data_IF_027726591165
#
_entry.id   IF_027726591165
#
_cell.length_a   1.000
_cell.length_b   1.000
_cell.length_c   1.000
_cell.angle_alpha   90.00
_cell.angle_beta   90.00
_cell.angle_gamma   90.00
#
_symmetry.space_group_name_H-M   'P 1'
#
loop_
_entity.id
_entity.type
_entity.pdbx_description
1 polymer ?
#
# COMPACT_ATOMS: atom_id res chain seq x y z
N UNK A 1 32.82 7.93 5.35
CA UNK A 1 32.06 8.39 4.73
C UNK A 1 30.28 8.27 5.48
N UNK A 2 29.70 9.16 6.05
CA UNK A 2 28.54 8.91 6.73
C UNK A 2 27.65 7.85 5.85
N UNK A 3 27.14 7.35 6.57
CA UNK A 3 26.12 6.17 5.76
C UNK A 3 25.07 6.98 5.70
N UNK A 4 24.49 7.83 4.63
CA UNK A 4 23.45 8.18 4.58
C UNK A 4 22.45 7.74 3.43
N UNK A 5 21.24 7.50 3.80
CA UNK A 5 20.17 6.95 2.81
C UNK A 5 19.09 8.25 3.14
N UNK A 6 18.63 8.76 1.62
CA UNK A 6 17.40 9.24 1.93
C UNK A 6 16.25 8.46 1.56
N UNK A 7 15.04 8.56 2.42
CA UNK A 7 13.80 7.65 2.03
C UNK A 7 12.34 9.10 1.35
N UNK A 8 12.00 8.82 0.27
CA UNK A 8 10.88 9.99 -0.25
C UNK A 8 9.71 9.10 -0.37
N UNK A 9 8.55 9.30 0.37
CA UNK A 9 7.27 8.45 0.37
C UNK A 9 5.90 9.39 -0.35
N UNK A 10 4.92 8.88 -0.50
CA UNK A 10 3.89 10.12 -1.07
C UNK A 10 3.45 9.66 0.47
N UNK A 11 2.57 10.81 0.98
CA UNK A 11 1.65 10.76 2.84
C UNK A 11 0.60 10.03 2.62
N UNK A 12 0.27 8.71 2.37
CA UNK A 12 0.02 7.72 3.05
C UNK A 12 -0.08 6.40 3.56
N UNK A 13 -0.72 5.93 4.19
CA UNK A 13 -0.13 4.76 5.16
C UNK A 13 0.32 3.44 4.08
N UNK A 14 -0.81 3.26 2.90
CA UNK A 14 -0.45 2.43 2.15
C UNK A 14 0.86 2.96 1.29
N UNK A 15 1.58 3.81 1.19
CA UNK A 15 2.92 4.31 0.85
C UNK A 15 4.21 4.14 1.53
N UNK A 16 3.45 4.79 3.34
CA UNK A 16 4.65 4.71 4.44
C UNK A 16 5.09 2.78 4.83
N UNK A 17 3.68 2.45 5.30
CA UNK A 17 4.00 1.54 6.28
C UNK A 17 4.85 0.87 5.79
N UNK A 18 4.65 0.16 4.48
CA UNK A 18 6.20 -0.84 3.90
C UNK A 18 6.94 -0.67 3.75
N UNK A 19 7.37 1.06 4.13
CA UNK A 19 8.54 1.01 3.82
C UNK A 19 9.27 1.14 5.42
N UNK A 20 8.71 1.64 6.55
CA UNK A 20 9.21 1.62 7.96
C UNK A 20 10.01 0.23 8.40
N UNK A 21 9.39 -0.82 8.02
CA UNK A 21 10.53 -2.32 8.10
C UNK A 21 11.77 -2.15 7.36
N UNK A 22 12.10 -1.64 6.30
CA UNK A 22 13.28 -1.70 5.58
C UNK A 22 13.90 -0.37 6.37
N UNK A 23 13.18 0.47 6.71
CA UNK A 23 14.11 1.91 7.65
C UNK A 23 14.66 1.19 8.86
N UNK A 24 13.69 0.83 9.48
CA UNK A 24 14.53 0.55 10.73
C UNK A 24 15.49 -0.87 10.58
N UNK A 25 15.54 -1.60 9.53
CA UNK A 25 16.62 -2.90 9.56
C UNK A 25 17.48 -1.74 8.89
N UNK A 26 18.09 -1.04 7.84
CA UNK A 26 18.69 0.00 7.92
C UNK A 26 19.60 0.47 8.73
N UNK A 27 18.23 1.32 9.94
CA UNK A 27 19.26 2.06 10.88
C UNK A 27 20.24 1.06 11.69
N UNK A 28 19.17 -0.07 12.13
CA UNK A 28 19.51 -1.42 12.61
C UNK A 28 21.21 -1.56 12.16
N UNK A 29 21.82 -1.66 10.78
CA UNK A 29 23.01 -2.06 10.58
C UNK A 29 23.92 -1.03 9.82
N UNK A 30 23.35 0.59 10.75
CA UNK A 30 24.13 1.60 11.05
C UNK A 30 24.25 3.00 10.10
N UNK A 31 22.92 2.77 8.68
CA UNK A 31 22.68 3.72 8.48
C UNK A 31 21.98 4.99 8.59
N UNK A 32 22.32 6.48 8.48
CA UNK A 32 21.43 7.34 8.52
C UNK A 32 20.45 7.02 8.27
N UNK A 33 19.35 8.00 8.55
CA UNK A 33 18.19 7.79 7.52
C UNK A 33 17.53 9.29 7.55
N UNK A 34 17.26 9.21 6.57
CA UNK A 34 16.37 10.63 6.29
C UNK A 34 15.06 10.70 5.61
N UNK A 35 13.70 10.97 6.33
CA UNK A 35 12.45 10.07 5.56
C UNK A 35 11.68 11.34 5.02
N UNK A 36 11.51 11.83 3.60
CA UNK A 36 10.60 12.73 3.83
C UNK A 36 9.20 12.44 2.99
N UNK A 37 7.70 12.78 4.20
CA UNK A 37 6.57 12.28 3.93
C UNK A 37 6.30 13.76 4.64
N UNK A 38 4.84 13.84 4.97
CA UNK A 38 3.82 14.77 6.00
C UNK A 38 4.24 14.89 7.00
N UNK A 39 4.22 15.50 7.82
CA UNK A 39 4.49 16.05 9.21
C UNK A 39 3.85 14.71 10.27
N UNK A 40 2.45 14.87 9.59
CA UNK A 40 1.33 13.71 10.35
C UNK A 40 2.05 12.28 10.61
N UNK A 41 2.95 11.60 9.91
CA UNK A 41 4.01 10.78 10.07
C UNK A 41 5.42 10.32 11.01
N UNK A 42 5.08 11.39 11.32
CA UNK A 42 6.36 11.80 11.98
C UNK A 42 6.44 11.03 13.12
N UNK A 43 5.35 10.46 13.89
CA UNK A 43 5.71 9.75 14.92
C UNK A 43 6.29 8.20 14.51
N UNK A 44 5.52 7.79 13.14
CA UNK A 44 5.49 6.47 12.97
C UNK A 44 7.60 6.24 12.09
N UNK A 45 7.77 7.19 11.71
CA UNK A 45 9.11 7.23 11.12
C UNK A 45 10.38 7.62 12.11
N UNK A 46 9.71 8.28 13.17
CA UNK A 46 10.60 8.61 14.14
C UNK A 46 11.03 7.19 15.27
N UNK A 47 9.89 6.44 15.48
CA UNK A 47 10.05 5.19 15.83
C UNK A 47 10.46 3.96 15.00
N UNK A 48 10.43 3.94 13.97
CA UNK A 48 11.89 3.38 13.13
C UNK A 48 13.03 3.87 12.86
N UNK A 49 13.35 4.93 13.47
CA UNK A 49 14.84 5.21 14.04
C UNK A 49 15.32 6.24 12.80
N UNK A 50 14.45 6.57 11.78
CA UNK A 50 14.53 7.87 10.58
C UNK A 50 14.84 8.95 11.58
N UNK A 51 15.23 10.04 10.73
CA UNK A 51 14.73 12.11 10.88
C UNK A 51 13.77 12.03 10.20
N UNK A 52 12.71 12.75 10.33
CA UNK A 52 11.81 12.91 9.64
C UNK A 52 12.60 14.54 8.85
N UNK A 53 11.97 14.67 7.58
CA UNK A 53 12.15 15.98 6.90
C UNK A 53 11.09 16.24 6.09
N UNK A 54 10.34 16.98 6.81
CA UNK A 54 8.61 17.76 6.66
C UNK A 54 7.93 17.96 5.46
N UNK A 55 7.63 17.59 4.79
CA UNK A 55 6.61 17.98 3.41
C UNK A 55 5.54 18.77 3.77
N UNK A 56 4.95 19.89 2.94
CA UNK A 56 3.53 20.13 3.41
C UNK A 56 2.22 19.18 2.78
N UNK A 57 2.55 17.97 2.21
CA UNK A 57 2.18 16.73 2.03
C UNK A 57 0.92 16.66 2.36
N UNK A 58 0.10 17.60 0.89
CA UNK A 58 -0.87 18.15 0.82
C UNK A 58 -1.93 16.53 -0.42
N UNK A 59 -1.34 15.33 -0.02
CA UNK A 59 -2.71 13.97 -0.76
C UNK A 59 -3.68 14.64 0.31
N UNK A 60 -4.84 14.84 -0.89
CA UNK A 60 -6.58 14.63 -0.31
C UNK A 60 -6.82 13.73 0.46
N UNK A 61 -7.38 13.37 1.30
CA UNK A 61 -8.12 12.16 1.68
C UNK A 61 -9.18 12.02 0.07
N UNK A 62 -9.30 10.69 -0.03
CA UNK A 62 -9.27 10.05 -1.11
C UNK A 62 -10.51 10.68 -2.03
N UNK A 63 -11.08 10.69 -3.38
CA UNK A 63 -12.74 10.82 -3.87
C UNK A 63 -13.31 10.67 -2.99
N UNK A 64 -14.34 11.00 -2.99
CA UNK A 64 -16.03 10.61 -2.50
C UNK A 64 -16.06 9.31 -2.71
N UNK A 65 -16.97 8.88 -2.25
CA UNK A 65 -17.27 7.13 -2.97
C UNK A 65 -17.91 7.61 -4.38
N UNK A 66 -17.50 6.70 -4.98
CA UNK A 66 -17.70 6.82 -6.76
C UNK A 66 -16.15 5.64 -7.43
N UNK A 67 -16.52 4.99 -8.24
CA UNK A 67 -16.05 4.34 -9.44
C UNK A 67 -14.86 5.39 -9.47
N UNK A 68 -13.37 5.15 -9.45
CA UNK A 68 -12.59 5.87 -10.07
C UNK A 68 -12.45 6.54 -11.77
N UNK A 69 -13.06 7.83 -12.09
CA UNK A 69 -13.46 8.38 -13.66
C UNK A 69 -12.08 8.95 -13.54
N UNK A 70 -12.40 8.83 -15.26
CA UNK A 70 -11.08 9.35 -15.44
C UNK A 70 -10.52 11.14 -14.71
N UNK A 71 -11.21 11.50 -14.65
CA UNK A 71 -11.37 12.77 -13.62
C UNK A 71 -10.64 12.85 -12.78
N UNK A 72 -11.04 11.26 -11.72
CA UNK A 72 -10.28 11.41 -10.03
C UNK A 72 -9.17 11.07 -10.44
N UNK A 73 -8.88 10.25 -11.37
CA UNK A 73 -7.45 9.70 -11.57
C UNK A 73 -6.05 10.99 -12.43
N UNK A 74 -6.97 11.78 -13.00
CA UNK A 74 -6.38 13.31 -13.35
C UNK A 74 -5.89 13.98 -12.19
N UNK A 75 -7.04 14.24 -11.61
CA UNK A 75 -6.93 14.93 -10.40
C UNK A 75 -5.87 14.24 -9.56
N UNK A 76 -5.90 13.29 -9.04
CA UNK A 76 -4.98 12.11 -8.47
C UNK A 76 -3.59 12.75 -8.91
N UNK A 77 -3.04 12.58 -10.43
CA UNK A 77 -2.03 12.75 -11.20
C UNK A 77 -1.52 14.51 -11.06
N UNK A 78 -2.46 15.22 -11.00
CA UNK A 78 -2.35 17.09 -10.88
C UNK A 78 -1.94 17.02 -9.20
N UNK A 79 -2.24 16.30 -8.66
CA UNK A 79 -1.84 16.63 -6.50
C UNK A 79 -0.64 16.14 -6.65
N UNK A 80 -0.13 15.10 -7.12
CA UNK A 80 1.27 14.64 -6.95
C UNK A 80 2.28 15.42 -7.55
N UNK A 81 1.98 16.48 -8.83
CA UNK A 81 3.04 17.32 -9.43
C UNK A 81 2.80 18.24 -8.54
N UNK A 82 1.65 18.74 -8.02
CA UNK A 82 1.46 20.32 -7.45
C UNK A 82 2.48 20.01 -6.26
N UNK A 83 2.06 19.25 -5.64
CA UNK A 83 2.65 18.14 -4.25
C UNK A 83 4.23 18.64 -4.48
N UNK A 84 4.72 18.31 -5.70
CA UNK A 84 6.28 17.85 -5.81
C UNK A 84 6.75 19.46 -6.08
N UNK A 85 5.95 20.40 -6.84
CA UNK A 85 6.50 21.28 -7.23
C UNK A 85 6.59 22.37 -5.15
N UNK A 86 5.52 22.23 -4.90
CA UNK A 86 5.67 22.93 -3.32
C UNK A 86 6.67 22.05 -2.60
N UNK A 87 7.21 20.74 -2.60
CA UNK A 87 8.55 20.38 -1.92
C UNK A 87 9.50 20.66 -2.08
N UNK A 88 9.24 20.17 -3.49
CA UNK A 88 11.15 19.89 -4.19
C UNK A 88 12.14 21.34 -3.99
N UNK A 89 12.17 22.56 -3.75
CA UNK A 89 12.64 23.33 -3.64
C UNK A 89 13.12 23.53 -2.18
N UNK A 90 12.63 23.01 -0.61
CA UNK A 90 12.89 22.89 0.49
C UNK A 90 13.37 21.51 0.23
N UNK A 91 13.17 20.37 -0.25
CA UNK A 91 13.31 19.37 -0.08
C UNK A 91 15.45 19.40 -0.38
N UNK A 92 15.26 19.60 -1.71
CA UNK A 92 16.23 20.41 -2.16
C UNK A 92 17.50 21.07 -1.73
N UNK A 93 17.08 21.72 -1.08
CA UNK A 93 18.03 22.74 -0.41
C UNK A 93 18.18 21.78 1.47
N UNK A 94 17.42 20.84 1.93
CA UNK A 94 17.97 20.31 2.94
C UNK A 94 19.07 19.94 2.79
N UNK A 95 18.89 18.81 1.16
CA UNK A 95 19.95 17.61 0.89
C UNK A 95 21.11 18.39 0.10
N UNK A 96 21.22 19.56 0.06
CA UNK A 96 22.47 20.14 -0.81
C UNK A 96 23.70 19.97 0.23
N UNK A 97 23.72 20.30 1.49
CA UNK A 97 24.88 20.27 2.29
C UNK A 97 25.32 18.79 2.65
N UNK A 98 24.40 18.44 2.51
CA UNK A 98 24.44 16.62 3.81
C UNK A 98 23.82 15.79 2.22
N UNK A 99 24.38 15.58 0.69
CA UNK A 99 23.41 14.97 -0.26
C UNK A 99 23.66 12.92 0.34
N UNK A 100 22.38 12.23 0.10
CA UNK A 100 22.57 10.88 0.42
C UNK A 100 23.25 10.21 -0.62
N UNK A 101 23.81 8.90 -0.32
CA UNK A 101 24.42 8.04 -1.21
C UNK A 101 23.30 7.67 -2.17
N UNK A 102 21.98 7.20 -1.44
CA UNK A 102 21.13 6.88 -2.14
C UNK A 102 19.82 7.44 -1.39
N UNK A 103 18.40 7.68 -2.81
CA UNK A 103 17.45 8.02 -2.88
C UNK A 103 16.58 7.23 -2.99
N UNK A 104 15.64 6.10 -1.96
CA UNK A 104 14.95 5.28 -1.75
C UNK A 104 13.39 5.97 -2.01
N UNK A 105 12.68 5.46 -3.03
CA UNK A 105 11.51 6.80 -3.46
C UNK A 105 10.53 5.93 -3.82
N UNK A 106 9.09 6.10 -3.15
CA UNK A 106 7.80 5.61 -3.74
C UNK A 106 8.20 5.90 -5.32
N UNK A 107 7.61 4.40 -5.79
CA UNK A 107 7.96 4.86 -7.61
C UNK A 107 7.01 6.03 -7.94
N UNK A 108 5.84 6.39 -7.69
CA UNK A 108 4.46 7.70 -8.07
C UNK A 108 5.05 8.85 -7.48
N UNK A 109 6.24 9.10 -6.79
CA UNK A 109 7.23 10.05 -5.95
C UNK A 109 7.85 10.95 -6.97
N UNK A 110 7.58 11.93 -7.32
CA UNK A 110 8.28 13.10 -8.38
C UNK A 110 9.29 13.26 -7.75
N UNK A 111 8.87 13.73 -6.52
CA UNK A 111 9.82 14.41 -5.35
C UNK A 111 11.34 13.89 -5.34
N UNK A 112 10.99 12.58 -4.53
CA UNK A 112 11.98 11.44 -4.70
C UNK A 112 12.67 10.90 -6.10
N UNK A 113 12.47 11.24 -7.15
CA UNK A 113 13.20 10.96 -8.71
C UNK A 113 13.86 12.07 -8.76
N UNK A 114 13.26 13.36 -8.95
CA UNK A 114 13.61 14.71 -9.17
C UNK A 114 15.60 14.72 -7.83
N UNK A 115 14.70 14.18 -6.58
CA UNK A 115 16.16 14.35 -5.83
C UNK A 115 17.56 13.63 -5.91
N UNK A 116 16.95 11.93 -6.18
CA UNK A 116 18.41 11.02 -6.93
C UNK A 116 18.77 12.02 -7.86
N UNK A 117 17.85 12.35 -9.01
CA UNK A 117 18.73 12.72 -10.15
C UNK A 117 19.43 13.83 -10.19
N UNK A 118 19.27 14.75 -9.52
CA UNK A 118 19.47 15.93 -8.90
C UNK A 118 20.73 16.47 -7.68
N UNK A 119 21.03 15.13 -7.38
CA UNK A 119 22.07 15.03 -6.50
C UNK A 119 22.79 14.08 -6.48
N UNK A 120 22.79 13.17 -7.46
CA UNK A 120 23.84 12.38 -8.26
C UNK A 120 23.51 10.83 -7.21
N UNK A 121 22.58 10.04 -6.42
CA UNK A 121 22.53 9.82 -5.65
C UNK A 121 22.22 8.45 -6.21
N UNK A 122 22.35 7.06 -5.71
CA UNK A 122 21.98 5.88 -6.09
C UNK A 122 20.05 5.81 -6.15
N UNK A 123 19.40 5.53 -7.34
CA UNK A 123 18.53 5.59 -7.26
C UNK A 123 17.84 4.45 -7.26
N UNK A 124 16.56 3.84 -6.45
CA UNK A 124 15.91 2.97 -5.96
C UNK A 124 14.69 3.18 -5.65
N UNK A 125 13.54 2.70 -6.44
CA UNK A 125 12.02 2.79 -6.61
C UNK A 125 11.74 1.35 -6.02
N UNK A 126 10.51 1.98 -4.41
CA UNK A 126 9.68 1.35 -3.95
C UNK A 126 8.62 1.42 -4.56
N UNK A 127 8.21 0.21 -4.66
CA UNK A 127 7.10 -0.35 -5.11
C UNK A 127 6.01 -1.47 -4.52
N UNK A 128 4.99 -0.32 -3.62
CA UNK A 128 4.36 -0.85 -2.89
C UNK A 128 2.83 -2.07 -3.32
N UNK A 129 2.86 -1.84 -4.79
CA UNK A 129 2.02 -2.32 -5.25
C UNK A 129 2.37 -3.05 -6.34
N UNK A 130 1.56 -3.54 -7.43
CA UNK A 130 2.28 -4.43 -8.57
C UNK A 130 3.43 -3.77 -9.12
N UNK A 131 4.73 -4.23 -9.29
CA UNK A 131 5.43 -3.93 -10.55
C UNK A 131 4.73 -3.90 -12.11
N UNK A 132 5.18 -2.66 -12.91
CA UNK A 132 4.88 -2.89 -14.64
C UNK A 132 6.06 -2.59 -15.29
N UNK A 133 6.00 -3.27 -16.50
CA UNK A 133 6.60 -3.26 -17.54
C UNK A 133 5.93 -3.55 -19.06
N UNK A 134 6.48 -3.67 -20.14
CA UNK A 134 6.23 -3.11 -21.07
C UNK A 134 5.05 -4.58 -21.96
N UNK A 135 5.72 -6.00 -21.24
CA UNK A 135 4.80 -7.09 -21.09
C UNK A 135 3.81 -7.38 -20.01
N UNK A 136 3.95 -6.89 -18.77
CA UNK A 136 3.08 -7.10 -17.93
C UNK A 136 3.01 -5.87 -17.09
N UNK A 137 1.67 -5.16 -17.31
CA UNK A 137 0.90 -4.37 -16.54
C UNK A 137 -0.51 -4.80 -15.65
N UNK A 138 -0.90 -4.93 -14.90
CA UNK A 138 -1.75 -5.13 -13.91
C UNK A 138 -3.17 -4.30 -14.72
N UNK A 139 -1.84 -2.57 -15.23
CA UNK A 139 -3.76 -1.62 -15.43
C UNK A 139 -3.62 -1.76 -16.86
N UNK A 140 -2.95 -2.30 -17.94
CA UNK A 140 -3.12 -2.41 -19.05
C UNK A 140 -4.29 -2.23 -19.92
N UNK A 141 -5.27 -2.35 -19.18
CA UNK A 141 -6.79 -2.55 -19.69
C UNK A 141 -7.53 -1.07 -19.80
N UNK A 142 -6.76 0.02 -19.61
CA UNK A 142 -6.91 1.00 -19.81
C UNK A 142 -6.58 1.48 -21.55
N UNK A 143 -7.81 1.57 -21.97
CA UNK A 143 -7.44 1.95 -23.30
C UNK A 143 -6.65 3.22 -24.09
N UNK A 144 -6.81 4.10 -24.97
CA UNK A 144 -6.50 5.27 -24.64
C UNK A 144 -6.86 6.51 -24.07
N UNK A 145 -6.11 6.96 -22.89
CA UNK A 145 -6.05 7.70 -21.78
C UNK A 145 -6.99 8.71 -22.33
N UNK A 146 -8.24 9.45 -21.39
CA UNK A 146 -8.88 11.07 -21.92
C UNK A 146 -8.11 11.41 -21.82
N UNK A 147 -8.61 12.88 -22.38
CA UNK A 147 -8.01 13.83 -22.41
C UNK A 147 -7.29 14.67 -21.36
N UNK A 148 -8.48 14.90 -20.42
CA UNK A 148 -7.72 15.27 -18.65
C UNK A 148 -6.55 14.65 -18.29
N UNK A 149 -6.45 13.21 -18.16
CA UNK A 149 -5.03 12.52 -17.93
C UNK A 149 -4.21 12.58 -19.06
N UNK A 150 -3.91 12.81 -19.91
CA UNK A 150 -3.30 13.27 -20.95
C UNK A 150 -2.42 15.20 -20.37
N UNK A 151 -3.48 16.01 -20.22
CA UNK A 151 -3.01 16.99 -19.61
C UNK A 151 -2.57 16.97 -18.01
N UNK A 152 -2.71 16.08 -17.76
CA UNK A 152 -2.03 15.47 -16.22
C UNK A 152 -0.77 15.20 -15.77
N UNK A 153 -0.48 14.29 -17.21
CA UNK A 153 0.59 13.74 -17.44
C UNK A 153 1.12 14.77 -18.36
N UNK A 154 1.13 15.65 -19.17
CA UNK A 154 1.71 16.76 -19.66
C UNK A 154 2.31 17.25 -18.64
N UNK A 155 1.96 17.78 -17.38
CA UNK A 155 2.04 19.01 -16.51
C UNK A 155 2.99 18.43 -16.15
N UNK A 156 3.00 17.10 -15.44
CA UNK A 156 3.60 15.96 -14.72
C UNK A 156 5.37 16.69 -15.40
N UNK A 157 5.48 15.62 -16.84
CA UNK A 157 6.23 15.92 -17.74
C UNK A 157 6.92 16.83 -17.62
N UNK A 158 6.38 18.29 -17.74
CA UNK A 158 6.88 19.34 -18.22
C UNK A 158 7.68 19.71 -16.61
N UNK A 159 7.08 19.87 -15.38
CA UNK A 159 8.07 19.42 -14.45
C UNK A 159 9.13 18.76 -14.19
N UNK A 160 9.13 17.01 -14.89
CA UNK A 160 10.68 16.56 -14.49
C UNK A 160 11.32 17.22 -15.47
N UNK A 161 11.05 17.53 -17.00
CA UNK A 161 11.63 17.99 -17.89
C UNK A 161 12.72 19.27 -17.53
N UNK A 162 12.03 20.13 -16.12
CA UNK A 162 12.61 21.38 -15.99
C UNK A 162 13.97 20.91 -15.11
N UNK A 163 13.92 19.50 -14.64
CA UNK A 163 14.93 19.20 -14.06
C UNK A 163 15.82 18.68 -14.75
N UNK A 164 15.73 18.09 -16.16
CA UNK A 164 16.67 17.53 -17.08
C UNK A 164 16.07 16.07 -17.17
N UNK A 165 14.99 15.34 -16.41
CA UNK A 165 14.42 14.09 -16.74
C UNK A 165 13.60 14.12 -17.98
N UNK A 166 13.62 14.84 -19.09
CA UNK A 166 12.85 14.44 -19.96
C UNK A 166 13.06 13.45 -21.30
N UNK A 167 14.20 12.72 -21.12
CA UNK A 167 14.54 11.80 -21.98
C UNK A 167 14.09 10.50 -21.92
N UNK A 168 13.33 10.37 -20.82
CA UNK A 168 12.95 8.73 -20.53
C UNK A 168 11.91 8.86 -20.10
N UNK A 169 10.66 9.73 -20.36
CA UNK A 169 9.45 9.14 -20.43
C UNK A 169 8.98 8.63 -21.61
N UNK A 170 8.52 7.12 -21.03
CA UNK A 170 7.29 6.99 -22.52
C UNK A 170 6.06 7.39 -22.12
N UNK A 171 4.73 7.21 -23.15
CA UNK A 171 3.57 7.63 -22.66
C UNK A 171 2.98 6.83 -21.58
N UNK A 172 2.58 6.99 -20.29
CA UNK A 172 2.00 6.07 -19.62
C UNK A 172 2.79 5.30 -18.21
N UNK A 173 3.95 5.65 -18.45
CA UNK A 173 5.25 4.71 -18.11
C UNK A 173 6.33 5.76 -17.32
N UNK A 174 6.37 5.70 -16.04
CA UNK A 174 7.69 6.48 -15.22
C UNK A 174 8.64 5.02 -15.86
N UNK A 175 10.01 5.69 -16.15
CA UNK A 175 11.01 4.40 -16.64
C UNK A 175 11.19 3.73 -14.97
N UNK A 176 11.31 2.59 -15.31
CA UNK A 176 12.26 2.00 -14.09
C UNK A 176 13.47 2.65 -13.13
N UNK A 177 13.71 2.38 -11.98
CA UNK A 177 14.97 2.98 -11.36
C UNK A 177 16.31 2.30 -11.42
N UNK A 178 17.21 2.14 -11.19
CA UNK A 178 18.30 1.34 -11.67
C UNK A 178 18.14 -0.14 -10.02
N UNK A 179 17.46 0.35 -9.30
CA UNK A 179 16.97 -0.54 -8.58
C UNK A 179 15.47 -0.76 -8.13
N UNK A 180 14.88 -1.29 -8.47
CA UNK A 180 13.29 -1.77 -8.24
C UNK A 180 12.84 -2.59 -6.90
N UNK A 181 12.47 -2.47 -5.63
CA UNK A 181 12.12 -3.03 -4.55
C UNK A 181 10.29 -3.40 -4.48
N UNK A 182 10.01 -3.97 -4.51
CA UNK A 182 8.38 -4.54 -4.52
C UNK A 182 7.95 -5.50 -3.79
N UNK A 183 7.10 -4.72 -3.04
CA UNK A 183 6.88 -5.71 -1.40
C UNK A 183 6.00 -5.87 -1.73
N UNK A 184 5.51 -6.97 -3.03
CA UNK A 184 4.90 -8.10 -3.62
C UNK A 184 5.49 -9.37 -3.88
N UNK A 185 5.39 -10.62 -3.03
CA UNK A 185 6.15 -11.72 -3.54
C UNK A 185 5.89 -12.25 -4.91
N UNK A 186 6.92 -12.73 -5.71
CA UNK A 186 6.49 -13.31 -7.04
C UNK A 186 5.46 -13.60 -7.72
N UNK A 187 4.76 -14.49 -6.76
CA UNK A 187 4.17 -15.70 -7.19
C UNK A 187 2.12 -14.89 -7.02
N UNK A 188 2.53 -13.71 -6.15
CA UNK A 188 1.11 -12.71 -6.46
C UNK A 188 1.65 -11.61 -7.67
N UNK A 189 2.17 -11.26 -7.77
CA UNK A 189 2.71 -10.23 -9.01
C UNK A 189 2.26 -10.87 -10.66
N UNK A 190 1.70 -10.19 -11.48
CA UNK A 190 1.09 -10.97 -12.71
C UNK A 190 2.52 -10.86 -13.21
N UNK A 191 2.93 -11.98 -14.32
CA UNK A 191 3.77 -11.84 -14.99
C UNK A 191 5.55 -11.63 -14.56
N UNK A 192 5.74 -12.23 -13.39
CA UNK A 192 7.06 -12.12 -12.09
C UNK A 192 7.97 -12.40 -13.37
N UNK A 193 8.15 -13.06 -13.99
CA UNK A 193 8.77 -13.91 -15.01
C UNK A 193 9.57 -13.02 -15.96
N UNK A 194 8.51 -11.59 -16.03
CA UNK A 194 9.32 -10.58 -17.16
C UNK A 194 10.01 -9.75 -16.58
N UNK A 195 10.09 -9.78 -15.64
CA UNK A 195 10.90 -8.89 -15.03
C UNK A 195 12.71 -8.82 -15.39
N UNK A 196 13.25 -8.41 -15.45
CA UNK A 196 14.85 -8.08 -15.26
C UNK A 196 15.28 -7.80 -13.87
N UNK A 197 16.89 -8.26 -13.58
CA UNK A 197 17.57 -7.90 -12.59
C UNK A 197 17.55 -7.01 -11.40
N UNK A 198 16.87 -5.55 -12.49
CA UNK A 198 16.48 -4.42 -11.69
C UNK A 198 15.77 -4.63 -10.61
N UNK A 199 14.54 -5.58 -11.12
CA UNK A 199 13.23 -5.83 -9.79
C UNK A 199 13.83 -7.22 -8.83
N UNK A 200 13.58 -6.54 -7.45
CA UNK A 200 13.69 -7.40 -6.10
C UNK A 200 12.16 -7.39 -5.59
N UNK A 201 11.55 -8.83 -5.50
CA UNK A 201 10.16 -8.66 -5.20
C UNK A 201 10.72 -9.75 -3.60
N UNK A 202 10.70 -8.46 -2.74
CA UNK A 202 10.67 -8.87 -1.26
C UNK A 202 9.36 -9.03 -0.67
N UNK A 203 8.33 -9.12 -0.89
CA UNK A 203 7.31 -9.36 -0.21
C UNK A 203 6.99 -8.61 0.76
N UNK A 204 5.65 -8.06 1.90
CA UNK A 204 5.37 -7.25 3.14
C UNK A 204 6.30 -7.85 4.10
N UNK A 205 6.41 -6.90 4.75
CA UNK A 205 7.20 -7.30 6.65
C UNK A 205 5.95 -6.47 7.39
N UNK A 206 5.15 -7.19 7.68
CA UNK A 206 4.07 -6.91 8.73
C UNK A 206 4.44 -6.53 10.35
N UNK A 207 5.53 -7.73 10.82
CA UNK A 207 6.09 -8.02 11.89
C UNK A 207 6.40 -6.96 12.37
N UNK A 208 7.12 -5.78 11.64
CA UNK A 208 7.59 -4.93 12.88
C UNK A 208 6.38 -3.81 13.08
N UNK A 209 4.73 -4.10 12.93
CA UNK A 209 3.68 -3.16 13.67
C UNK A 209 2.86 -4.43 14.23
N UNK A 210 3.53 -5.43 14.85
CA UNK A 210 2.84 -6.38 15.66
C UNK A 210 2.05 -6.36 17.07
N UNK A 211 2.61 -4.48 17.63
CA UNK A 211 1.69 -3.70 18.88
C UNK A 211 0.58 -4.07 18.84
N UNK A 212 0.10 -4.77 19.68
CA UNK A 212 -1.35 -5.56 20.03
C UNK A 212 -2.13 -3.88 20.25
N UNK A 213 -1.75 -2.79 20.40
CA UNK A 213 -2.23 -1.52 20.49
C UNK A 213 -3.32 -1.66 21.26
N UNK A 214 -2.95 -2.41 22.37
CA UNK A 214 -4.23 -2.32 23.56
C UNK A 214 -5.23 -3.37 23.01
N UNK A 215 -5.35 -4.35 22.22
CA UNK A 215 -6.35 -5.18 21.84
C UNK A 215 -6.38 -6.22 21.80
N UNK A 216 -6.79 -7.22 22.77
CA UNK A 216 -7.11 -8.59 23.48
C UNK A 216 -7.74 -9.49 22.52
N UNK A 217 -7.11 -10.22 22.01
CA UNK A 217 -7.79 -11.19 20.53
C UNK A 217 -8.85 -11.86 21.87
N UNK A 218 -10.03 -12.31 20.94
CA UNK A 218 -10.98 -13.23 21.59
C UNK A 218 -10.57 -14.83 21.85
N UNK A 219 -11.00 -15.45 22.56
CA UNK A 219 -10.74 -17.44 22.50
C UNK A 219 -10.87 -17.60 21.12
N UNK A 220 -11.94 -17.71 20.36
CA UNK A 220 -12.07 -17.85 18.67
C UNK A 220 -12.14 -17.08 18.04
N UNK A 221 -11.43 -17.73 16.87
CA UNK A 221 -10.76 -16.82 15.68
C UNK A 221 -12.34 -15.83 15.27
N UNK A 222 -11.78 -14.52 15.32
CA UNK A 222 -12.41 -13.29 14.54
C UNK A 222 -12.43 -13.28 13.39
N UNK A 223 -13.56 -12.42 12.89
CA UNK A 223 -13.88 -12.38 11.55
C UNK A 223 -12.97 -10.53 11.73
N UNK A 224 -12.41 -10.14 10.76
CA UNK A 224 -11.85 -8.75 11.05
C UNK A 224 -12.69 -8.21 9.43
N UNK A 225 -12.87 -7.02 9.66
CA UNK A 225 -13.72 -6.39 8.72
C UNK A 225 -13.15 -4.64 8.56
N UNK A 226 -12.67 -4.31 7.28
CA UNK A 226 -11.73 -3.34 7.27
C UNK A 226 -12.18 -2.45 6.26
N UNK A 227 -12.18 -1.61 5.59
CA UNK A 227 -12.51 -0.31 3.99
C UNK A 227 -11.00 0.03 4.00
N UNK A 228 -10.23 0.21 4.90
CA UNK A 228 -8.95 0.67 5.08
C UNK A 228 -9.16 2.16 5.37
N UNK A 229 -8.05 2.95 5.43
CA UNK A 229 -7.86 4.56 5.51
C UNK A 229 -8.58 5.56 4.78
N UNK A 230 -8.74 4.85 3.25
CA UNK A 230 -8.88 6.03 2.66
C UNK A 230 -10.63 5.93 2.13
N UNK A 231 -11.10 5.27 1.64
CA UNK A 231 -12.42 5.02 1.21
C UNK A 231 -13.35 4.60 2.03
N UNK A 232 -13.75 4.66 3.44
CA UNK A 232 -13.88 4.11 4.33
C UNK A 232 -15.82 4.88 4.44
N UNK A 233 -16.14 5.60 4.16
CA UNK A 233 -17.02 6.72 4.71
C UNK A 233 -18.03 5.72 4.01
N UNK A 234 -18.78 4.90 4.53
CA UNK A 234 -19.35 3.69 3.82
C UNK A 234 -20.46 2.96 5.31
N UNK A 235 -21.02 3.73 6.08
CA UNK A 235 -22.22 3.57 7.28
C UNK A 235 -23.12 2.36 6.37
N UNK A 236 -24.01 2.29 5.62
CA UNK A 236 -24.45 1.41 5.05
C UNK A 236 -23.88 0.10 4.77
N UNK A 237 -22.86 0.04 4.09
CA UNK A 237 -21.80 -1.26 4.51
C UNK A 237 -21.93 -1.62 6.18
N UNK A 238 -21.63 -0.69 6.82
CA UNK A 238 -20.92 -1.19 8.21
C UNK A 238 -22.35 -1.77 8.89
N UNK A 239 -23.65 -0.87 8.50
CA UNK A 239 -24.78 -1.68 9.12
C UNK A 239 -25.32 -3.41 8.06
N UNK A 240 -24.69 -3.14 7.11
CA UNK A 240 -25.09 -4.70 6.44
C UNK A 240 -24.00 -5.60 7.05
N UNK A 241 -22.76 -5.06 7.32
CA UNK A 241 -21.67 -6.26 8.29
C UNK A 241 -22.61 -6.47 9.64
N UNK A 242 -23.56 -5.88 10.51
CA UNK A 242 -23.90 -6.26 11.32
C UNK A 242 -25.18 -6.45 11.12
N UNK A 243 -25.65 -6.65 10.08
CA UNK A 243 -26.79 -7.77 10.09
C UNK A 243 -26.61 -9.00 9.67
N UNK A 244 -25.01 -9.36 8.78
CA UNK A 244 -24.62 -10.08 8.97
C UNK A 244 -24.19 -11.21 9.66
N UNK A 245 -23.22 -10.46 10.81
CA UNK A 245 -22.70 -11.06 11.42
C UNK A 245 -22.80 -11.18 12.88
N UNK A 246 -23.80 -10.21 13.46
CA UNK A 246 -24.81 -9.57 14.72
C UNK A 246 -25.24 -11.17 14.86
N UNK A 247 -24.71 -11.46 16.28
CA UNK A 247 -25.38 -12.81 16.82
C UNK A 247 -24.47 -13.97 16.99
N UNK A 248 -23.47 -14.19 15.82
CA UNK A 248 -22.15 -15.07 15.32
C UNK A 248 -21.21 -15.11 16.13
N UNK A 249 -20.26 -15.80 15.61
CA UNK A 249 -18.42 -15.39 16.44
C UNK A 249 -18.12 -13.82 16.69
N UNK A 250 -17.01 -13.98 17.50
CA UNK A 250 -16.77 -13.03 17.61
C UNK A 250 -16.10 -11.81 16.31
N UNK A 251 -16.41 -11.18 15.96
CA UNK A 251 -16.17 -9.63 15.14
C UNK A 251 -15.24 -8.91 15.41
N UNK A 252 -14.39 -8.70 14.88
CA UNK A 252 -13.36 -6.97 14.73
C UNK A 252 -13.58 -5.82 13.54
N UNK A 253 -13.92 -5.09 13.95
CA UNK A 253 -14.27 -3.71 12.64
C UNK A 253 -13.98 -2.67 13.12
N UNK A 254 -13.04 -2.79 11.74
CA UNK A 254 -12.38 -1.06 11.91
C UNK A 254 -13.27 -0.26 10.65
N UNK A 255 -14.20 1.05 11.41
CA UNK A 255 -14.82 1.78 10.22
C UNK A 255 -14.06 3.35 10.15
N UNK A 256 -13.01 3.67 10.43
CA UNK A 256 -11.96 4.51 10.36
C UNK A 256 -12.79 5.79 10.77
N UNK A 257 -12.00 6.83 10.78
CA UNK A 257 -12.15 7.89 11.41
C UNK A 257 -13.71 8.78 10.83
N UNK A 258 -14.13 8.76 9.64
CA UNK A 258 -15.14 9.30 9.03
C UNK A 258 -16.23 9.21 9.40
N UNK A 259 -16.40 7.52 9.90
CA UNK A 259 -17.84 6.99 10.29
C UNK A 259 -18.05 7.52 12.03
N UNK A 260 -18.73 7.68 11.48
CA UNK A 260 -19.55 7.67 13.81
C UNK A 260 -20.28 7.13 13.85
N UNK A 261 -19.74 5.92 14.79
CA UNK A 261 -20.59 4.86 15.56
C UNK A 261 -21.62 4.87 15.75
N UNK A 262 -22.45 5.70 16.72
CA UNK A 262 -23.66 6.12 17.21
C UNK A 262 -24.48 6.24 15.87
N UNK A 263 -24.09 6.68 14.36
CA UNK A 263 -24.66 6.59 13.09
C UNK A 263 -24.96 5.40 12.71
N UNK A 264 -24.47 4.05 13.07
CA UNK A 264 -24.60 3.06 12.80
C UNK A 264 -25.71 2.37 13.46
N UNK A 265 -26.13 2.56 14.11
CA UNK A 265 -27.45 2.03 15.31
C UNK A 265 -26.99 1.48 16.48
N UNK A 266 -27.55 0.09 16.85
CA UNK A 266 -27.35 -0.70 18.02
C UNK A 266 -26.23 -1.67 17.18
N UNK A 267 -25.14 -1.34 18.14
CA UNK A 267 -23.92 -2.75 17.84
C UNK A 267 -24.04 -3.96 18.56
N UNK A 268 -24.47 -4.84 17.80
CA UNK A 268 -24.27 -6.37 18.07
C UNK A 268 -23.52 -6.77 19.17
N UNK A 269 -23.84 -7.37 20.72
CA UNK A 269 -22.84 -7.77 21.41
C UNK A 269 -21.56 -8.45 21.13
N UNK A 270 -21.27 -8.99 19.93
CA UNK A 270 -20.43 -9.54 19.50
C UNK A 270 -19.60 -9.12 18.52
N UNK A 271 -19.53 -7.92 18.36
CA UNK A 271 -18.41 -7.24 17.53
C UNK A 271 -17.67 -5.75 18.42
N UNK A 272 -16.84 -5.85 18.19
CA UNK A 272 -16.21 -4.79 18.58
C UNK A 272 -15.83 -3.81 17.66
N UNK A 273 -16.57 -2.66 17.66
CA UNK A 273 -15.99 -1.78 16.86
C UNK A 273 -15.66 -0.41 17.28
N UNK A 274 -14.21 -0.55 16.28
CA UNK A 274 -13.42 1.30 16.48
C UNK A 274 -12.80 2.10 15.23
N UNK A 275 -12.51 3.02 15.59
CA UNK A 275 -12.13 3.94 14.20
C UNK A 275 -10.89 3.13 13.91
N UNK A 276 -10.12 2.07 14.24
CA UNK A 276 -9.04 1.81 14.04
C UNK A 276 -8.43 0.43 15.13
N UNK A 277 -7.91 -0.42 14.38
CA UNK A 277 -7.24 -1.60 14.53
C UNK A 277 -5.66 -2.08 14.23
N UNK A 278 -5.04 -2.77 15.03
CA UNK A 278 -3.76 -2.95 15.13
C UNK A 278 -3.70 -4.21 13.82
N UNK A 279 -3.84 -3.59 12.76
CA UNK A 279 -4.50 -4.56 11.72
C UNK A 279 -3.14 -6.16 11.91
N UNK A 280 -2.18 -6.08 11.60
CA UNK A 280 -1.00 -7.12 12.19
C UNK A 280 -1.73 -8.28 13.10
N UNK A 281 -2.12 -7.62 14.45
CA UNK A 281 -2.20 -8.38 15.37
C UNK A 281 -3.46 -8.98 15.49
N UNK A 282 -4.94 -8.60 14.88
CA UNK A 282 -5.83 -9.28 14.50
C UNK A 282 -5.78 -10.20 13.60
N UNK A 283 -4.81 -9.76 12.30
CA UNK A 283 -4.93 -11.02 11.15
C UNK A 283 -4.38 -11.91 11.77
N UNK A 284 -3.82 -12.06 12.77
CA UNK A 284 -2.90 -13.53 13.31
C UNK A 284 -3.92 -14.42 13.81
N UNK A 285 -5.14 -13.87 14.24
CA UNK A 285 -6.76 -14.74 15.20
C UNK A 285 -7.54 -14.28 14.09
N UNK A 286 -7.03 -14.13 12.98
CA UNK A 286 -8.72 -13.84 11.88
C UNK A 286 -9.23 -15.39 11.64
N UNK A 287 -9.85 -15.81 11.35
CA UNK A 287 -10.86 -16.78 10.54
C UNK A 287 -10.72 -16.16 9.17
N UNK A 288 -11.44 -14.88 8.76
CA UNK A 288 -11.31 -14.48 7.37
C UNK A 288 -11.34 -12.86 7.85
N UNK A 289 -11.12 -11.84 6.37
CA UNK A 289 -11.07 -11.03 6.46
C UNK A 289 -11.89 -10.27 5.19
N UNK A 290 -12.78 -9.12 5.73
CA UNK A 290 -13.80 -8.38 4.77
C UNK A 290 -12.74 -7.12 4.65
N UNK A 291 -12.52 -7.17 3.41
CA UNK A 291 -11.42 -6.16 2.85
C UNK A 291 -11.70 -5.37 1.62
N UNK A 292 -11.45 -3.92 1.51
CA UNK A 292 -11.41 -3.19 0.55
C UNK A 292 -10.36 -3.93 -0.59
N UNK A 293 -9.53 -4.57 -0.44
CA UNK A 293 -8.46 -5.24 -1.04
C UNK A 293 -7.11 -4.06 -1.74
N UNK A 294 -7.04 -3.59 -0.55
CA UNK A 294 -5.99 -2.40 -0.68
C UNK A 294 -4.62 -3.11 -0.65
N UNK A 295 -3.58 -3.00 -1.53
CA UNK A 295 -2.45 -3.56 -1.55
C UNK A 295 -1.68 -4.22 0.11
N UNK A 296 -1.51 -3.16 0.56
CA UNK A 296 -1.13 -3.63 1.87
C UNK A 296 -1.99 -4.44 2.69
N UNK A 297 -3.32 -3.96 2.55
CA UNK A 297 -3.95 -5.14 3.41
C UNK A 297 -3.88 -6.45 2.99
N UNK A 298 -3.70 -6.81 1.71
CA UNK A 298 -3.93 -8.09 1.09
C UNK A 298 -3.05 -8.51 1.36
N UNK A 299 -1.48 -7.69 1.26
CA UNK A 299 -0.20 -8.72 1.40
C UNK A 299 -0.23 -8.97 3.16
N UNK A 300 -0.76 -8.20 3.93
CA UNK A 300 -0.32 -8.68 5.56
C UNK A 300 -1.69 -9.80 5.78
N UNK A 301 -3.11 -9.83 5.11
CA UNK A 301 -3.54 -11.19 4.89
C UNK A 301 -3.21 -12.46 4.24
N UNK A 302 -2.46 -12.24 3.32
CA UNK A 302 -1.72 -13.36 2.74
C UNK A 302 -0.77 -13.73 3.33
N UNK A 303 0.16 -12.82 4.11
CA UNK A 303 1.21 -13.29 5.44
C UNK A 303 0.91 -14.11 6.35
N UNK A 304 -0.25 -13.54 6.86
CA UNK A 304 -0.96 -14.53 7.68
C UNK A 304 -1.46 -15.56 7.12
N UNK A 305 -2.24 -16.19 6.60
CA UNK A 305 -2.70 -17.28 5.79
C UNK A 305 -4.17 -16.84 5.41
N UNK A 306 -4.89 -15.67 5.94
CA UNK A 306 -6.31 -15.50 6.05
C UNK A 306 -6.90 -14.95 4.78
N UNK A 307 -7.90 -15.99 4.46
CA UNK A 307 -8.50 -15.94 3.44
C UNK A 307 -9.51 -14.50 3.08
N UNK A 308 -9.41 -13.81 1.78
CA UNK A 308 -10.12 -12.52 1.53
C UNK A 308 -11.75 -12.36 1.22
N UNK A 309 -12.48 -11.84 1.87
CA UNK A 309 -13.83 -11.20 1.16
C UNK A 309 -13.42 -10.09 0.35
N UNK A 310 -13.11 -9.68 -0.65
CA UNK A 310 -12.86 -8.76 -1.81
C UNK A 310 -14.08 -7.60 -1.61
N UNK A 311 -14.36 -6.40 -1.07
CA UNK A 311 -15.02 -5.77 -1.42
C UNK A 311 -14.27 -4.01 -1.86
N UNK A 312 -14.05 -4.22 -3.20
CA UNK A 312 -13.09 -3.11 -3.86
C UNK A 312 -14.27 -1.71 -3.64
N UNK A 313 -13.14 -0.77 -3.56
CA UNK A 313 -13.60 0.75 -3.65
C UNK A 313 -13.63 1.57 -4.94
N UNK A 314 -12.31 0.92 -5.89
CA UNK A 314 -11.67 1.41 -6.69
C UNK A 314 -10.88 0.64 -7.53
N UNK A 315 -10.10 1.18 -8.90
CA UNK A 315 -9.58 0.76 -9.76
C UNK A 315 -8.70 -0.67 -9.17
N UNK A 316 -7.63 0.20 -8.21
CA UNK A 316 -6.36 -0.52 -8.39
C UNK A 316 -6.75 -1.72 -7.00
N UNK A 317 -7.36 -1.50 -6.40
CA UNK A 317 -8.56 -2.76 -5.32
C UNK A 317 -9.05 -3.69 -5.93
N UNK A 318 -9.66 -3.74 -6.92
CA UNK A 318 -10.30 -3.97 -8.04
C UNK A 318 -9.23 -4.92 -8.72
N UNK A 319 -8.50 -4.39 -9.56
CA UNK A 319 -7.19 -5.24 -9.69
C UNK A 319 -6.58 -6.36 -9.03
N UNK A 320 -6.33 -6.00 -7.38
CA UNK A 320 -5.87 -6.79 -6.35
C UNK A 320 -7.13 -7.76 -6.27
N UNK A 321 -8.30 -7.45 -5.72
CA UNK A 321 -9.53 -8.10 -6.10
C UNK A 321 -9.67 -9.60 -6.60
N UNK A 322 -9.34 -9.03 -8.34
CA UNK A 322 -9.37 -10.07 -9.01
C UNK A 322 -7.86 -10.75 -9.24
N UNK A 323 -7.03 -10.32 -8.97
CA UNK A 323 -5.46 -11.56 -8.68
C UNK A 323 -6.04 -12.11 -7.48
N UNK A 324 -6.26 -12.22 -6.14
CA UNK A 324 -6.78 -12.95 -5.17
C UNK A 324 -7.75 -13.93 -5.63
N UNK A 325 -8.89 -13.77 -6.36
CA UNK A 325 -9.53 -14.56 -6.94
C UNK A 325 -9.17 -15.65 -7.97
N UNK A 326 -8.35 -15.07 -9.10
CA UNK A 326 -7.37 -15.72 -9.39
C UNK A 326 -6.39 -16.58 -9.36
N UNK A 327 -6.36 -16.47 -7.60
CA UNK A 327 -5.16 -17.69 -7.01
C UNK A 327 -6.07 -18.42 -6.25
N UNK A 328 -7.12 -18.31 -6.17
CA UNK A 328 -8.60 -18.97 -5.39
C UNK A 328 -7.61 -18.80 -3.77
N UNK A 329 -7.51 -17.44 -3.37
CA UNK A 329 -7.04 -17.02 -2.07
C UNK A 329 -8.11 -16.11 -1.58
N UNK A 330 -9.26 -16.01 -1.92
CA UNK A 330 -10.41 -15.62 -1.28
C UNK A 330 -11.65 -15.41 -2.71
N UNK A 331 -12.55 -14.40 -2.20
CA UNK A 331 -13.83 -14.51 -3.40
C UNK A 331 -14.01 -12.49 -3.47
N UNK A 332 -14.22 -12.01 -4.54
CA UNK A 332 -14.78 -10.69 -4.73
C UNK A 332 -15.65 -10.19 -5.18
N UNK A 333 -16.82 -9.71 -4.25
CA UNK A 333 -18.34 -9.24 -4.27
C UNK A 333 -18.19 -7.77 -4.76
N UNK A 334 -18.99 -7.51 -5.27
CA UNK A 334 -19.55 -6.27 -6.19
C UNK A 334 -20.18 -5.29 -5.38
N UNK A 335 -19.75 -3.90 -4.64
CA UNK A 335 -19.44 -3.23 -3.72
C UNK A 335 -21.13 -2.82 -3.88
N UNK A 336 -22.11 -2.70 -5.67
CA UNK A 336 -23.15 -2.00 -5.46
C UNK A 336 -23.88 -2.61 -4.66
N UNK A 337 -24.79 -2.58 -4.44
CA UNK A 337 -26.37 -3.86 -3.88
C UNK A 337 -25.67 -4.67 -3.18
N UNK A 338 -24.82 -4.58 -2.80
CA UNK A 338 -24.18 -5.78 -1.52
C UNK A 338 -24.76 -6.21 0.04
N UNK A 339 -25.68 -6.79 -0.28
CA UNK A 339 -26.47 -7.32 1.03
C UNK A 339 -25.89 -8.32 2.25
N UNK A 340 -26.58 -8.24 3.40
CA UNK A 340 -26.06 -8.76 4.45
C UNK A 340 -26.06 -10.59 4.26
N UNK A 341 -26.93 -11.04 3.62
CA UNK A 341 -26.90 -12.40 2.96
C UNK A 341 -25.79 -13.40 2.02
N UNK A 342 -25.57 -12.12 1.01
CA UNK A 342 -24.05 -12.08 0.29
C UNK A 342 -23.12 -11.70 0.97
N UNK A 343 -22.97 -11.43 1.92
CA UNK A 343 -21.63 -10.82 3.14
C UNK A 343 -21.20 -12.25 3.81
N UNK A 344 -22.52 -12.96 4.12
CA UNK A 344 -22.45 -14.09 5.46
C UNK A 344 -21.95 -15.36 4.48
N UNK A 345 -22.69 -15.72 3.02
CA UNK A 345 -22.44 -16.65 2.58
C UNK A 345 -21.22 -16.68 1.51
N UNK A 346 -20.16 -15.16 1.24
CA UNK A 346 -19.34 -15.04 1.20
C UNK A 346 -17.95 -15.48 2.17
N UNK A 347 -18.38 -15.16 3.43
CA UNK A 347 -17.46 -15.61 4.62
C UNK A 347 -17.44 -17.04 4.76
N UNK A 348 -19.01 -17.61 5.03
CA UNK A 348 -19.03 -18.87 5.48
C UNK A 348 -17.91 -19.52 3.75
N UNK A 349 -18.36 -19.58 2.61
CA UNK A 349 -17.52 -19.86 1.44
C UNK A 349 -15.80 -19.96 1.31
N UNK A 350 -15.28 -18.75 1.78
CA UNK A 350 -13.82 -18.83 2.41
C UNK A 350 -13.32 -19.72 3.26
N UNK A 351 -14.20 -19.61 4.60
CA UNK A 351 -13.78 -20.01 5.79
C UNK A 351 -14.19 -21.60 5.29
N UNK A 352 -15.48 -22.41 4.39
CA UNK A 352 -15.39 -24.02 4.43
C UNK A 352 -14.32 -24.42 3.47
N UNK A 353 -13.69 -23.73 2.76
CA UNK A 353 -12.87 -24.20 1.43
C UNK A 353 -11.59 -24.80 1.91
N UNK A 354 -11.37 -25.92 1.60
CA UNK A 354 -10.61 -26.49 1.47
C UNK A 354 -9.46 -26.55 0.50
N UNK A 355 -9.73 -26.01 -0.73
CA UNK A 355 -8.71 -26.12 -1.91
C UNK A 355 -7.77 -24.09 -1.80
N UNK A 356 -9.15 -23.56 -1.11
CA UNK A 356 -8.77 -22.01 -0.49
C UNK A 356 -7.58 -22.19 0.31
N UNK A 357 -7.73 -22.69 1.19
CA UNK A 357 -7.06 -22.85 2.75
C UNK A 357 -5.45 -23.89 1.78
N UNK A 358 -5.47 -24.85 1.22
CA UNK A 358 -4.15 -24.83 0.64
C UNK A 358 -3.45 -23.76 -0.46
N UNK A 359 -4.23 -23.11 -0.84
CA UNK A 359 -3.65 -22.39 -1.80
C UNK A 359 -3.23 -20.77 -0.46
N UNK A 360 -4.00 -20.83 0.70
CA UNK A 360 -2.94 -19.60 1.14
C UNK A 360 -2.11 -20.30 1.85
N UNK A 361 -2.09 -21.48 2.29
CA UNK A 361 -0.75 -21.97 2.79
C UNK A 361 0.51 -21.83 1.74
N UNK A 362 0.20 -22.54 0.84
CA UNK A 362 1.27 -22.15 -0.24
C UNK A 362 2.15 -20.63 -0.21
N UNK A 363 0.98 -19.42 -0.88
CA UNK A 363 0.80 -18.04 -0.97
C UNK A 363 1.31 -17.48 0.59
N UNK A 364 1.03 -18.10 1.90
CA UNK A 364 1.71 -17.66 3.11
C UNK A 364 3.49 -17.73 3.08
N UNK A 365 3.53 -19.18 2.73
CA UNK A 365 5.07 -19.61 2.43
C UNK A 365 5.84 -18.53 1.56
N UNK A 366 5.03 -18.38 0.51
CA UNK A 366 5.69 -17.63 -0.71
C UNK A 366 6.40 -16.27 -0.49
N UNK A 367 5.10 -15.70 0.66
CA UNK A 367 5.10 -14.69 1.33
C UNK A 367 6.06 -13.83 2.24
N UNK A 368 5.98 -15.42 3.27
CA UNK A 368 7.67 -14.86 4.16
C UNK A 368 8.57 -15.37 3.65
N UNK A 369 9.09 -16.10 2.66
CA UNK A 369 9.99 -16.65 2.12
C UNK A 369 10.34 -15.21 1.12
N UNK A 370 9.57 -14.40 0.70
CA UNK A 370 10.20 -13.55 0.24
C UNK A 370 11.24 -12.63 1.10
N UNK A 371 11.17 -12.71 1.82
CA UNK A 371 12.41 -12.09 2.99
C UNK A 371 11.99 -11.03 3.51
N UNK A 372 11.09 -9.99 3.04
CA UNK A 372 10.67 -9.06 3.33
C UNK A 372 11.45 -7.79 3.84
N UNK A 373 11.22 -6.79 4.58
CA UNK A 373 12.48 -5.67 5.21
C UNK A 373 14.31 -6.15 5.11
N UNK A 374 14.70 -7.17 5.70
CA UNK A 374 15.78 -7.79 5.46
C UNK A 374 16.07 -7.92 3.72
N UNK A 375 15.25 -8.44 2.91
CA UNK A 375 15.94 -9.07 2.02
C UNK A 375 15.51 -7.64 1.12
N UNK A 376 14.92 -6.58 1.01
CA UNK A 376 14.77 -5.31 0.69
C UNK A 376 15.94 -4.23 1.33
N UNK A 377 16.96 -4.56 2.48
CA UNK A 377 17.97 -3.57 2.92
C UNK A 377 19.07 -4.79 2.56
N UNK A 378 19.25 -5.77 1.99
CA UNK A 378 20.23 -6.44 1.31
C UNK A 378 20.31 -6.29 -0.15
N UNK A 379 19.30 -5.91 -0.87
CA UNK A 379 19.15 -5.52 -2.13
C UNK A 379 19.28 -4.26 -2.21
N UNK A 380 19.18 -2.95 -1.43
CA UNK A 380 19.64 -2.06 -1.13
C UNK A 380 21.20 -1.72 -1.33
N UNK A 381 21.50 -2.51 -0.23
CA UNK A 381 23.08 -2.12 0.22
C UNK A 381 24.36 -3.20 -1.22
N UNK A 382 23.59 -3.94 -1.45
CA UNK A 382 24.12 -4.70 -2.27
C UNK A 382 24.60 -3.83 -3.75
N UNK A 383 23.19 -2.99 -4.10
CA UNK A 383 23.17 -1.92 -5.50
C UNK A 383 24.14 -0.82 -4.99
N UNK A 384 24.55 -0.85 -3.68
CA UNK A 384 25.45 0.71 -3.28
C UNK A 384 26.96 0.07 -3.16
N UNK A 385 27.31 -1.13 -3.25
CA UNK A 385 28.17 -1.67 -3.22
C UNK A 385 28.96 -2.20 -4.64
N UNK A 386 28.24 -2.16 -5.91
CA UNK A 386 28.88 -1.85 -7.42
C UNK A 386 28.43 -0.63 -7.39
#
# INVERSE_FOLDING_TARGET
MDRHIAFVSLPAHGHVNPTLPVVAELVRRGWRISYVTAERFGPEVEKSGATLVPTAGRLPGGPGPGRLSPAVLAGFLERITADARDSLPGVREHFRVDPPQAVCYDAMSITGRVLAATTGAVDVALLPSFASNERSSAFARVGTPPPEILAAVRDMKELLTSYGLDAQMRPGMLPPASLNVVFVPPEFQPGADTFDDRYRFVGPSPSAREDDGGWTPPDEPVLFVSLGTAFNDRPGFFRACFAAFGGGGPVAMAVGERVLIDDLGAVPANVDVRPWFPQPAVLRHAAAFVSHAGMGSTMEALYYGVPLVCVPQMVEQEVNATRVAELGLGVRLDPEGLTADDLRAAVDAVTADAAMRAALDRMRTATRSAGGAVAAADAIEAHLAV
#
